data_IF_020229957201
#
_entry.id   IF_020229957201
#
_cell.length_a   1.000
_cell.length_b   1.000
_cell.length_c   1.000
_cell.angle_alpha   90.00
_cell.angle_beta   90.00
_cell.angle_gamma   90.00
#
_symmetry.space_group_name_H-M   'P 1'
#
loop_
_entity.id
_entity.type
_entity.pdbx_description
1 polymer ?
#
# COMPACT_ATOMS: atom_id res chain seq x y z
N UNK A 1 62.43 14.21 11.14
CA UNK A 1 61.41 12.96 11.59
C UNK A 1 60.27 13.45 11.92
N UNK A 2 59.28 13.23 10.65
CA UNK A 2 58.13 13.65 10.12
C UNK A 2 56.99 12.73 10.66
N UNK A 3 56.18 13.05 11.19
CA UNK A 3 55.28 11.47 12.36
C UNK A 3 54.05 12.58 11.21
N UNK A 4 53.85 11.48 10.47
CA UNK A 4 51.95 11.08 9.76
C UNK A 4 50.87 10.92 10.54
N UNK A 5 50.36 11.71 10.87
CA UNK A 5 48.87 11.55 12.00
C UNK A 5 47.82 10.70 10.69
N UNK A 6 47.27 9.59 11.26
CA UNK A 6 46.63 8.97 10.38
C UNK A 6 45.48 9.20 10.99
N UNK A 7 44.68 10.41 10.57
CA UNK A 7 43.00 10.84 11.16
C UNK A 7 41.96 9.45 10.26
N UNK A 8 41.78 8.39 11.33
CA UNK A 8 40.87 7.47 11.41
C UNK A 8 39.65 8.24 10.99
N UNK A 9 38.67 8.01 9.83
CA UNK A 9 37.28 8.63 9.60
C UNK A 9 36.60 7.36 10.08
N UNK A 10 36.15 7.28 11.29
CA UNK A 10 34.54 6.93 11.69
C UNK A 10 33.58 7.08 11.11
N UNK A 11 33.20 6.52 9.85
CA UNK A 11 32.15 6.52 9.49
C UNK A 11 30.92 5.75 10.33
N UNK A 12 30.11 6.78 10.93
CA UNK A 12 28.57 6.05 11.91
C UNK A 12 28.11 5.70 11.01
N UNK A 13 27.65 4.49 10.27
CA UNK A 13 26.27 4.07 9.60
C UNK A 13 25.19 4.57 10.18
N UNK A 14 24.42 5.50 10.48
CA UNK A 14 23.42 5.78 11.02
C UNK A 14 22.20 4.55 10.17
N UNK A 15 21.57 3.53 11.47
CA UNK A 15 20.49 2.83 10.76
C UNK A 15 19.65 3.67 9.78
N UNK A 16 19.14 3.01 8.95
CA UNK A 16 18.27 3.88 8.07
C UNK A 16 16.86 3.02 8.67
N UNK A 17 16.10 4.08 9.05
CA UNK A 17 14.85 3.78 9.69
C UNK A 17 13.94 3.47 8.92
N UNK A 18 13.24 2.46 8.96
CA UNK A 18 12.18 1.95 8.20
C UNK A 18 11.16 3.03 8.40
N UNK A 19 11.09 3.87 6.99
CA UNK A 19 9.97 4.55 6.57
C UNK A 19 8.98 4.54 7.17
N UNK A 20 8.42 3.18 7.31
CA UNK A 20 6.99 2.81 7.94
C UNK A 20 6.85 2.18 9.30
N UNK A 21 5.74 1.65 9.73
CA UNK A 21 5.21 1.43 10.88
C UNK A 21 3.63 -0.29 10.42
N UNK A 22 4.53 -1.45 10.62
CA UNK A 22 3.45 -2.09 9.93
C UNK A 22 2.90 -2.84 11.32
N UNK A 23 1.61 -3.46 11.76
CA UNK A 23 0.82 -3.62 13.09
C UNK A 23 0.01 -4.38 12.11
N UNK A 24 -0.61 -5.24 13.49
CA UNK A 24 -1.74 -6.24 13.24
C UNK A 24 -2.93 -5.52 12.80
N UNK A 25 -4.25 -5.91 11.86
CA UNK A 25 -5.11 -5.44 12.57
C UNK A 25 -5.99 -5.88 13.44
N UNK A 26 -6.78 -4.98 14.23
CA UNK A 26 -7.10 -5.19 15.07
C UNK A 26 -8.10 -5.86 15.59
N UNK A 27 -7.89 -6.79 16.34
CA UNK A 27 -8.87 -8.31 16.58
C UNK A 27 -10.49 -7.72 16.81
N UNK A 28 -10.68 -7.15 17.15
CA UNK A 28 -11.95 -6.51 17.47
C UNK A 28 -12.41 -5.70 16.41
N UNK A 29 -12.09 -5.60 15.70
CA UNK A 29 -12.54 -4.23 14.53
C UNK A 29 -13.12 -5.43 12.90
N UNK A 30 -14.16 -5.47 12.91
CA UNK A 30 -14.21 -5.94 11.38
C UNK A 30 -13.59 -5.75 10.33
N UNK A 31 -13.52 -6.58 9.54
CA UNK A 31 -13.16 -5.93 8.06
C UNK A 31 -14.13 -4.64 7.75
N UNK A 32 -14.18 -3.92 7.05
CA UNK A 32 -15.06 -2.66 6.36
C UNK A 32 -15.32 -3.83 5.04
N UNK A 33 -17.59 -3.92 4.91
CA UNK A 33 -17.75 -4.38 3.62
C UNK A 33 -17.30 -3.44 2.62
N UNK A 34 -17.04 -4.08 1.29
CA UNK A 34 -16.47 -3.26 0.35
C UNK A 34 -17.85 -3.07 -0.95
N UNK A 35 -18.01 -2.75 -1.39
CA UNK A 35 -19.08 -2.52 -2.71
C UNK A 35 -18.43 -1.12 -3.35
N UNK A 36 -17.78 -1.04 -4.07
CA UNK A 36 -17.11 0.07 -4.46
C UNK A 36 -16.63 -0.35 -6.07
N UNK A 37 -16.97 0.87 -6.65
CA UNK A 37 -16.77 0.63 -8.57
C UNK A 37 -15.40 2.18 -8.72
N UNK A 38 -14.58 1.31 -9.63
CA UNK A 38 -13.59 1.90 -9.68
C UNK A 38 -13.36 2.73 -10.88
N UNK A 39 -12.63 4.04 -11.22
CA UNK A 39 -12.03 4.62 -12.32
C UNK A 39 -12.36 4.24 -13.77
N UNK A 40 -12.35 2.77 -14.05
CA UNK A 40 -12.15 2.06 -15.50
C UNK A 40 -13.88 1.62 -15.32
N UNK A 41 -14.42 1.63 -14.04
CA UNK A 41 -16.21 1.16 -13.93
C UNK A 41 -16.12 -0.15 -14.01
N UNK A 42 -15.13 -0.74 -13.18
CA UNK A 42 -14.77 -2.17 -12.80
C UNK A 42 -15.77 -2.13 -11.30
N UNK A 43 -16.46 -2.87 -10.91
CA UNK A 43 -17.32 -2.99 -9.50
C UNK A 43 -16.68 -4.44 -8.78
N UNK A 44 -15.88 -3.99 -7.61
CA UNK A 44 -15.62 -4.54 -6.59
C UNK A 44 -16.35 -4.67 -4.87
N UNK A 45 -16.23 -5.91 -4.84
CA UNK A 45 -17.51 -6.56 -3.73
C UNK A 45 -16.59 -7.17 -2.71
N UNK A 46 -16.97 -7.44 -1.58
CA UNK A 46 -16.56 -8.35 -0.15
C UNK A 46 -15.93 -9.73 -0.83
N UNK A 47 -17.11 -10.27 -1.61
CA UNK A 47 -16.71 -11.49 -2.55
C UNK A 47 -15.55 -11.95 -3.34
N UNK A 48 -15.41 -10.49 -4.42
CA UNK A 48 -13.91 -10.71 -5.37
C UNK A 48 -13.49 -10.26 -4.97
N UNK A 49 -13.09 -9.97 -3.73
CA UNK A 49 -11.29 -9.97 -2.79
C UNK A 49 -10.96 -11.39 -2.18
N UNK A 50 -11.43 -12.54 -2.42
CA UNK A 50 -11.89 -13.55 -1.17
C UNK A 50 -10.50 -14.49 -2.49
N UNK A 51 -9.87 -15.45 -2.06
CA UNK A 51 -9.07 -16.04 -2.47
C UNK A 51 -8.47 -15.75 -3.40
N UNK A 52 -7.60 -14.51 -3.25
CA UNK A 52 -6.52 -13.64 -3.33
C UNK A 52 -6.15 -12.57 -2.18
N UNK A 53 -5.00 -12.28 -2.49
CA UNK A 53 -4.08 -11.61 -1.46
C UNK A 53 -4.61 -10.34 -1.99
N UNK A 54 -5.03 -9.00 -1.21
CA UNK A 54 -5.43 -7.92 -1.85
C UNK A 54 -4.61 -6.43 -1.25
N UNK A 55 -3.82 -5.80 -1.52
CA UNK A 55 -2.97 -4.72 -1.08
C UNK A 55 -3.73 -3.20 -1.69
N UNK A 56 -4.53 -2.93 -0.43
CA UNK A 56 -5.41 -1.68 -0.18
C UNK A 56 -4.56 -0.47 -0.15
N UNK A 57 -4.39 0.17 -0.63
CA UNK A 57 -3.67 1.42 -0.13
C UNK A 57 -4.15 2.76 -0.55
N UNK A 58 -4.10 3.63 0.19
CA UNK A 58 -4.66 4.71 0.45
C UNK A 58 -3.90 6.10 0.30
N UNK A 59 -4.30 6.92 -0.66
CA UNK A 59 -3.42 7.32 -1.07
C UNK A 59 -3.98 8.69 -1.65
N UNK A 60 -3.41 9.63 -2.20
CA UNK A 60 -3.20 11.45 -2.86
C UNK A 60 -2.38 11.60 -3.66
N UNK A 61 -2.77 12.47 -4.41
CA UNK A 61 -1.86 12.67 -5.42
C UNK A 61 -0.55 14.37 -4.70
N UNK A 62 -1.40 14.94 -3.86
CA UNK A 62 -0.59 15.67 -3.07
C UNK A 62 -0.24 15.15 -1.85
N UNK A 63 0.01 13.87 -1.43
CA UNK A 63 0.73 13.74 -0.39
C UNK A 63 2.72 12.68 -1.14
N UNK A 64 3.43 13.57 -0.52
CA UNK A 64 4.53 13.50 -1.51
C UNK A 64 5.59 11.83 -1.57
N UNK A 65 5.14 11.15 -0.06
CA UNK A 65 5.70 9.80 0.27
C UNK A 65 4.47 8.58 -0.46
N UNK A 66 3.26 9.25 -0.72
CA UNK A 66 2.46 8.10 -1.87
C UNK A 66 2.90 8.12 -3.07
N UNK A 67 3.54 9.33 -3.72
CA UNK A 67 4.31 9.72 -4.92
C UNK A 67 5.52 8.72 -5.29
N UNK A 68 6.11 8.46 -4.01
CA UNK A 68 7.09 7.36 -3.97
C UNK A 68 6.76 6.06 -3.96
N UNK A 69 6.02 5.60 -3.10
CA UNK A 69 5.65 4.49 -2.71
C UNK A 69 4.82 3.94 -4.29
N UNK A 70 4.31 4.77 -5.18
CA UNK A 70 2.96 4.30 -5.95
C UNK A 70 3.92 3.97 -7.28
N UNK A 71 5.28 3.67 -7.91
CA UNK A 71 5.96 3.36 -8.79
C UNK A 71 5.76 1.47 -8.31
N UNK A 72 6.40 1.90 -7.36
CA UNK A 72 6.21 0.06 -6.48
C UNK A 72 5.11 -0.59 -6.73
N UNK A 73 4.19 -0.06 -6.19
CA UNK A 73 2.64 -0.45 -6.59
C UNK A 73 2.20 -0.94 -7.63
N UNK A 74 3.24 -0.09 -8.43
CA UNK A 74 2.53 -0.56 -10.14
C UNK A 74 3.40 -1.50 -10.59
N UNK A 75 4.56 -1.67 -10.05
CA UNK A 75 5.41 -2.72 -10.61
C UNK A 75 4.76 -3.94 -10.21
N UNK A 76 4.38 -4.43 -8.96
CA UNK A 76 3.91 -4.54 -7.66
C UNK A 76 2.41 -5.57 -9.06
N UNK A 77 1.46 -4.59 -9.50
CA UNK A 77 0.47 -4.91 -9.93
C UNK A 77 0.83 -5.68 -11.66
N UNK A 78 1.50 -4.85 -11.83
CA UNK A 78 2.14 -5.59 -13.59
C UNK A 78 2.32 -7.17 -13.29
N UNK A 79 3.40 -7.25 -12.50
CA UNK A 79 4.03 -8.68 -12.25
C UNK A 79 2.61 -9.64 -11.92
N UNK A 80 2.46 -9.33 -10.44
CA UNK A 80 1.42 -9.73 -9.67
C UNK A 80 0.14 -10.87 -10.72
N UNK A 81 -0.19 -10.66 -12.01
CA UNK A 81 -1.33 -11.57 -12.92
C UNK A 81 -2.45 -11.19 -12.30
N UNK A 82 -2.69 -9.97 -11.01
CA UNK A 82 -4.04 -10.34 -9.66
C UNK A 82 -3.85 -10.75 -8.98
N UNK A 83 -2.97 -11.38 -8.38
CA UNK A 83 -2.35 -11.99 -6.93
C UNK A 83 -1.09 -12.04 -6.73
N UNK A 84 -1.08 -10.89 -5.79
CA UNK A 84 -2.03 -9.75 -5.56
C UNK A 84 -2.34 -9.67 -5.87
N UNK A 85 -4.16 -8.91 -5.33
CA UNK A 85 -4.38 -7.62 -6.05
C UNK A 85 -4.23 -6.65 -5.33
N UNK A 86 -3.71 -5.29 -6.37
CA UNK A 86 -3.68 -3.92 -5.70
C UNK A 86 -4.82 -3.40 -5.92
N UNK A 87 -5.46 -2.30 -5.07
CA UNK A 87 -6.54 -1.34 -5.37
C UNK A 87 -5.82 0.12 -4.77
N UNK A 88 -5.98 1.12 -5.35
CA UNK A 88 -5.58 1.81 -4.76
C UNK A 88 -7.20 3.12 -4.09
N UNK A 89 -7.08 3.69 -3.10
CA UNK A 89 -8.15 4.30 -2.54
C UNK A 89 -7.54 5.39 -2.35
N UNK A 90 -7.85 6.50 -3.99
CA UNK A 90 -7.38 8.17 -3.61
C UNK A 90 -8.56 8.69 -3.27
N UNK A 91 -8.02 9.41 -2.09
CA UNK A 91 -8.85 10.25 -1.26
C UNK A 91 -9.07 12.07 -0.82
N UNK A 92 -9.90 12.29 -0.45
CA UNK A 92 -10.17 13.85 -1.28
C UNK A 92 -9.98 14.71 -2.21
N UNK A 93 -9.93 13.85 -3.28
CA UNK A 93 -9.27 14.55 -4.35
C UNK A 93 -10.58 14.46 -5.41
N UNK A 94 -10.66 15.60 -6.61
CA UNK A 94 -11.44 15.62 -7.72
C UNK A 94 -11.04 14.65 -8.53
N UNK A 95 -12.02 13.15 -9.42
CA UNK A 95 -11.37 12.73 -10.55
C UNK A 95 -10.93 12.95 -11.46
N UNK A 96 -11.13 14.20 -11.93
CA UNK A 96 -10.64 14.84 -13.29
C UNK A 96 -8.82 14.92 -13.06
N UNK A 97 -8.16 15.21 -11.72
CA UNK A 97 -7.09 15.48 -11.32
C UNK A 97 -6.24 13.85 -10.84
N UNK A 98 -7.20 12.82 -10.35
CA UNK A 98 -6.52 11.74 -10.50
C UNK A 98 -6.33 11.08 -11.65
N UNK A 99 -7.26 11.09 -12.69
CA UNK A 99 -7.13 10.52 -13.56
C UNK A 99 -5.89 11.35 -14.74
N UNK A 100 -5.79 12.70 -15.02
CA UNK A 100 -4.69 13.01 -15.14
C UNK A 100 -3.04 12.24 -14.70
N UNK A 101 -3.29 12.36 -13.51
CA UNK A 101 -1.86 12.00 -12.59
C UNK A 101 -1.70 10.48 -12.92
N UNK A 102 -2.96 9.96 -13.14
CA UNK A 102 -2.63 8.36 -13.60
C UNK A 102 -2.22 8.23 -15.20
N UNK A 103 -2.43 8.83 -15.98
CA UNK A 103 -2.33 9.08 -17.22
C UNK A 103 -0.89 9.60 -17.24
N UNK A 104 -0.60 10.46 -16.78
CA UNK A 104 1.01 11.55 -16.57
C UNK A 104 1.90 10.21 -15.88
N UNK A 105 1.90 10.04 -15.07
CA UNK A 105 2.69 8.84 -14.43
C UNK A 105 2.51 7.22 -14.65
N UNK A 106 1.57 6.44 -15.39
CA UNK A 106 1.32 5.08 -16.30
C UNK A 106 1.04 4.56 -15.61
N UNK A 107 0.11 4.96 -14.23
CA UNK A 107 -1.06 4.12 -13.33
C UNK A 107 -1.79 3.21 -13.57
N UNK A 108 -2.28 2.53 -14.14
CA UNK A 108 -3.36 1.55 -14.43
C UNK A 108 -3.81 0.14 -13.55
N UNK A 109 -3.18 0.19 -12.38
CA UNK A 109 -3.74 -1.05 -11.04
C UNK A 109 -5.59 -0.01 -10.89
N UNK A 110 -6.41 -0.56 -10.65
CA UNK A 110 -7.32 -0.43 -10.13
C UNK A 110 -7.63 0.59 -8.84
N UNK A 111 -8.33 2.04 -9.26
CA UNK A 111 -8.56 3.09 -8.13
C UNK A 111 -9.51 3.31 -7.97
N UNK A 112 -10.07 3.54 -6.58
CA UNK A 112 -11.43 3.51 -6.33
C UNK A 112 -11.18 5.33 -5.51
N UNK A 113 -11.93 6.14 -5.81
CA UNK A 113 -12.23 7.31 -5.36
C UNK A 113 -13.19 7.42 -3.93
N UNK A 114 -12.55 8.37 -3.00
CA UNK A 114 -13.26 9.18 -1.83
C UNK A 114 -12.96 9.86 -1.93
N UNK A 115 -13.85 10.81 -2.60
CA UNK A 115 -13.70 12.20 -2.27
C UNK A 115 -13.84 13.28 -0.89
N UNK A 116 -15.02 12.46 -0.43
CA UNK A 116 -15.47 12.54 0.76
C UNK A 116 -14.36 12.47 2.59
N UNK A 117 -13.56 11.34 2.24
CA UNK A 117 -13.05 10.46 3.05
C UNK A 117 -13.69 9.67 3.50
N UNK A 118 -14.68 9.16 3.57
CA UNK A 118 -15.70 8.03 3.84
C UNK A 118 -15.01 6.94 4.25
N UNK A 119 -14.25 6.37 2.93
CA UNK A 119 -13.80 5.11 2.90
C UNK A 119 -12.55 5.12 4.32
N UNK A 120 -11.75 6.01 3.81
CA UNK A 120 -10.86 6.16 4.81
C UNK A 120 -11.11 6.25 6.36
N UNK A 121 -11.78 6.67 6.24
CA UNK A 121 -12.51 6.90 7.62
C UNK A 121 -13.06 5.40 8.48
N UNK A 122 -13.70 4.95 7.13
CA UNK A 122 -14.70 3.33 7.53
C UNK A 122 -13.27 2.48 7.87
N UNK A 123 -11.76 2.58 6.91
CA UNK A 123 -10.94 1.67 7.26
C UNK A 123 -9.70 1.73 8.67
N UNK A 124 -10.31 3.10 9.20
CA UNK A 124 -9.54 3.53 10.21
C UNK A 124 -8.69 4.30 9.74
N UNK A 125 -8.05 5.27 8.81
CA UNK A 125 -6.79 5.25 7.97
C UNK A 125 -7.18 7.11 8.30
N UNK A 126 -5.79 7.41 8.58
CA UNK A 126 -5.55 8.80 9.12
C UNK A 126 -5.05 9.81 8.37
N UNK A 127 -3.28 8.91 8.19
CA UNK A 127 -2.25 8.85 7.44
C UNK A 127 -2.41 8.66 5.94
N UNK A 128 -1.14 9.17 5.31
CA UNK A 128 -0.97 8.58 3.99
C UNK A 128 0.67 8.36 4.10
N UNK A 129 0.80 7.50 2.94
CA UNK A 129 0.40 6.58 2.46
C UNK A 129 0.15 5.63 3.77
N UNK A 130 -1.02 5.06 3.36
CA UNK A 130 -1.56 3.72 4.87
C UNK A 130 -2.07 2.72 3.90
N UNK A 131 -1.86 1.63 3.65
CA UNK A 131 -1.86 0.18 3.48
C UNK A 131 -2.51 -0.98 4.34
N UNK A 132 -3.44 -1.42 3.35
CA UNK A 132 -4.32 -2.68 4.25
C UNK A 132 -4.16 -3.60 3.68
N UNK A 133 -3.97 -4.98 4.20
CA UNK A 133 -3.39 -6.11 3.68
C UNK A 133 -4.40 -6.91 3.93
N UNK A 134 -5.18 -7.50 2.90
CA UNK A 134 -6.40 -8.51 2.97
C UNK A 134 -5.64 -9.77 2.98
N UNK A 135 -6.34 -11.10 3.50
CA UNK A 135 -5.75 -12.23 3.38
C UNK A 135 -6.72 -12.90 2.27
N UNK A 136 -6.46 -14.35 2.06
CA UNK A 136 -7.17 -14.96 0.90
C UNK A 136 -8.76 -15.55 1.33
N UNK A 137 -8.94 -15.22 2.79
CA UNK A 137 -10.41 -15.65 3.56
C UNK A 137 -11.08 -13.79 3.47
N UNK A 138 -10.18 -13.00 2.72
CA UNK A 138 -10.96 -11.51 2.33
C UNK A 138 -11.37 -10.54 3.72
N UNK A 139 -9.91 -10.92 5.13
CA UNK A 139 -9.82 -10.33 6.46
C UNK A 139 -8.75 -9.22 5.88
N UNK A 140 -8.79 -8.35 6.98
CA UNK A 140 -7.61 -7.82 6.81
C UNK A 140 -6.40 -8.05 7.92
N UNK A 141 -5.78 -8.66 7.41
CA UNK A 141 -4.87 -8.62 8.48
C UNK A 141 -3.59 -8.09 9.42
N UNK A 142 -3.78 -7.31 8.49
CA UNK A 142 -1.84 -5.73 8.69
C UNK A 142 -2.69 -4.22 7.95
N UNK A 143 -2.26 -3.48 8.64
CA UNK A 143 -2.03 -1.95 8.37
C UNK A 143 -0.41 -1.73 8.20
N UNK A 144 -0.40 -0.86 7.57
CA UNK A 144 1.05 -0.37 7.50
C UNK A 144 1.23 1.15 6.92
N UNK A 145 1.62 2.09 7.67
CA UNK A 145 1.60 3.19 7.95
C UNK A 145 2.54 3.89 7.24
N UNK A 146 3.11 4.57 6.24
CA UNK A 146 4.17 4.75 5.86
C UNK A 146 4.56 4.51 4.44
N UNK A 147 5.55 4.66 3.74
CA UNK A 147 5.82 4.39 1.87
C UNK A 147 6.77 3.07 2.17
N UNK A 148 6.35 2.04 1.60
CA UNK A 148 7.15 0.87 1.10
C UNK A 148 7.43 0.69 -0.59
N UNK A 149 8.37 -0.11 0.20
CA UNK A 149 8.94 -0.56 -1.74
C UNK A 149 8.30 -2.00 -1.99
N UNK A 150 7.02 -1.93 -2.43
CA UNK A 150 6.00 -3.10 -2.40
C UNK A 150 6.45 -4.03 -3.34
N UNK A 151 7.81 -3.95 -4.49
CA UNK A 151 8.30 -4.57 -5.32
C UNK A 151 9.50 -5.53 -4.37
N UNK A 152 9.44 -4.94 -3.25
CA UNK A 152 10.73 -5.51 -2.89
C UNK A 152 10.72 -6.69 -1.45
N UNK A 153 11.88 -7.09 -1.49
CA UNK A 153 11.87 -8.48 -0.76
C UNK A 153 10.90 -8.43 0.51
N UNK A 154 10.80 -7.60 1.36
CA UNK A 154 10.71 -7.45 2.47
C UNK A 154 8.51 -7.61 2.10
N UNK A 155 8.45 -6.25 1.70
CA UNK A 155 6.87 -6.51 0.98
C UNK A 155 6.83 -7.86 0.76
N UNK A 156 6.93 -8.42 -0.42
CA UNK A 156 7.42 -9.56 -1.05
C UNK A 156 7.19 -11.27 0.18
N UNK A 157 7.86 -11.26 0.90
CA UNK A 157 7.86 -12.23 2.30
C UNK A 157 6.57 -11.90 3.20
N UNK A 158 5.62 -10.57 3.07
CA UNK A 158 4.50 -10.62 3.65
C UNK A 158 3.69 -10.56 2.96
N UNK A 159 3.46 -10.35 1.47
CA UNK A 159 2.38 -11.02 0.47
C UNK A 159 2.62 -12.53 0.33
N UNK A 160 3.42 -13.45 0.76
CA UNK A 160 3.48 -14.60 0.24
C UNK A 160 3.20 -15.40 2.19
N UNK A 161 3.74 -14.71 2.92
CA UNK A 161 3.03 -14.98 4.34
C UNK A 161 1.27 -15.14 4.33
N UNK A 162 0.72 -14.15 3.63
CA UNK A 162 -0.83 -13.93 3.22
C UNK A 162 -1.51 -15.12 2.03
N UNK A 163 -0.36 -15.92 1.74
CA UNK A 163 -0.61 -16.46 0.16
C UNK A 163 -1.57 -18.03 0.57
N UNK A 164 -1.07 -18.41 1.82
CA UNK A 164 -0.95 -19.87 2.61
C UNK A 164 -2.48 -19.19 3.24
N UNK A 165 -3.02 -20.34 3.43
CA UNK A 165 -4.41 -20.69 3.86
C UNK A 165 -4.06 -20.73 5.42
N UNK A 166 -4.69 -20.19 6.24
CA UNK A 166 -4.55 -20.16 7.80
C UNK A 166 -5.31 -21.36 8.12
N UNK A 167 -4.41 -23.03 8.28
CA UNK A 167 -5.11 -23.47 9.16
C UNK A 167 -5.74 -23.67 10.56
N UNK A 168 -6.97 -23.69 10.52
CA UNK A 168 -7.78 -23.72 11.60
C UNK A 168 -8.03 -24.99 12.48
#
# INVERSE_FOLDING_TARGET
MTAYVAALLLVLSWPAHAQFEKTRWPTRQLTPPVDWQDVQGQRWNSASLKNRVVVLNFWATWCAPCKEELPSLQTLHEISGGNPLVIGVNVREPAARVSRYMQSTGLDFPVVMDPQGELAKQWGVSVYPTTILIGLDGKAQWRVKGDVDWSGPEAQRWLQSLSVPTQR
#
